data_IF_621254556285
#
_entry.id   IF_621254556285
#
_cell.length_a   1.000
_cell.length_b   1.000
_cell.length_c   1.000
_cell.angle_alpha   90.00
_cell.angle_beta   90.00
_cell.angle_gamma   90.00
#
_symmetry.space_group_name_H-M   'P 1'
#
loop_
_entity.id
_entity.type
_entity.pdbx_description
1 polymer ?
#
# COMPACT_ATOMS: atom_id res chain seq x y z
N UNK A 1 -3.42 37.37 -22.26
CA UNK A 1 -2.63 36.15 -21.65
C UNK A 1 -2.99 35.08 -20.89
N UNK A 2 -4.03 34.36 -21.08
CA UNK A 2 -4.94 33.50 -20.04
C UNK A 2 -3.59 32.36 -19.80
N UNK A 3 -3.19 32.04 -18.34
CA UNK A 3 -2.06 31.24 -18.09
C UNK A 3 -3.30 29.44 -17.63
N UNK A 4 -3.09 28.76 -18.79
CA UNK A 4 -3.33 27.29 -18.80
C UNK A 4 -3.19 27.41 -17.02
N UNK A 5 -4.65 27.36 -16.42
CA UNK A 5 -5.02 26.73 -14.72
C UNK A 5 -4.78 25.38 -15.04
N UNK A 6 -3.46 24.72 -15.02
CA UNK A 6 -3.13 23.07 -14.71
C UNK A 6 -4.19 22.64 -13.24
N UNK A 7 -5.03 22.43 -13.38
CA UNK A 7 -5.88 21.80 -12.00
C UNK A 7 -4.99 21.33 -11.23
N UNK A 8 -5.18 21.46 -9.88
CA UNK A 8 -4.21 21.42 -8.77
C UNK A 8 -4.57 19.40 -8.77
N UNK A 9 -3.33 19.06 -8.34
CA UNK A 9 -3.49 17.45 -8.60
C UNK A 9 -4.26 17.13 -7.14
N UNK A 10 -5.45 16.47 -7.27
CA UNK A 10 -6.53 15.79 -5.82
C UNK A 10 -5.65 14.45 -5.82
N UNK A 11 -6.29 14.35 -4.35
CA UNK A 11 -5.85 12.73 -3.82
C UNK A 11 -6.43 12.25 -4.56
N UNK A 12 -7.77 12.04 -4.88
CA UNK A 12 -8.49 11.27 -6.02
C UNK A 12 -7.21 11.02 -7.11
N UNK A 13 -7.03 11.99 -8.09
CA UNK A 13 -5.40 12.12 -9.24
C UNK A 13 -4.18 10.62 -8.14
N UNK A 14 -3.99 10.70 -7.68
CA UNK A 14 -2.54 9.91 -6.46
C UNK A 14 -3.27 8.87 -6.18
N UNK A 15 -4.25 8.54 -5.88
CA UNK A 15 -5.07 7.30 -5.72
C UNK A 15 -4.94 6.73 -6.89
N UNK A 16 -5.49 7.06 -8.28
CA UNK A 16 -5.68 6.75 -9.48
C UNK A 16 -4.26 6.26 -10.01
N UNK A 17 -3.90 7.26 -10.13
CA UNK A 17 -2.09 6.77 -10.42
C UNK A 17 -1.77 5.69 -9.91
N UNK A 18 -1.39 5.50 -8.30
CA UNK A 18 -1.12 4.18 -7.79
C UNK A 18 -1.84 3.13 -8.21
N UNK A 19 -3.10 3.46 -8.06
CA UNK A 19 -3.59 1.82 -8.61
C UNK A 19 -3.49 1.54 -10.00
N UNK A 20 -3.18 2.45 -10.85
CA UNK A 20 -2.68 1.92 -12.21
C UNK A 20 -1.27 2.07 -12.49
N UNK A 21 -0.30 2.09 -11.75
CA UNK A 21 0.89 2.47 -11.91
C UNK A 21 1.48 1.51 -10.59
N UNK A 22 1.54 0.08 -10.81
CA UNK A 22 1.81 -1.01 -9.46
C UNK A 22 3.38 -1.31 -9.09
N UNK A 23 3.77 -0.55 -9.99
CA UNK A 23 5.52 -0.65 -10.40
C UNK A 23 5.94 0.79 -9.39
N UNK A 24 4.91 1.69 -9.28
CA UNK A 24 5.90 2.78 -8.12
C UNK A 24 6.59 2.37 -6.88
N UNK A 25 5.48 1.55 -6.29
CA UNK A 25 6.48 1.05 -5.11
C UNK A 25 7.65 0.12 -4.84
N UNK A 26 7.83 -0.58 -6.22
CA UNK A 26 9.03 -1.13 -6.94
C UNK A 26 10.45 0.20 -6.78
N UNK A 27 9.74 1.50 -7.28
CA UNK A 27 10.51 2.26 -7.69
C UNK A 27 10.65 3.62 -6.92
N UNK A 28 10.36 3.61 -5.54
CA UNK A 28 9.81 4.20 -4.48
C UNK A 28 9.99 3.26 -3.16
N UNK A 29 10.63 2.63 -3.60
CA UNK A 29 10.86 1.78 -1.64
C UNK A 29 11.15 2.41 -0.76
N UNK A 30 11.67 3.28 -0.82
CA UNK A 30 12.20 4.18 0.30
C UNK A 30 11.10 5.35 0.91
N UNK A 31 9.83 5.38 -0.13
CA UNK A 31 9.23 6.41 0.33
C UNK A 31 7.76 5.52 0.97
N UNK A 32 7.60 3.98 0.16
CA UNK A 32 6.79 3.25 1.11
C UNK A 32 7.33 2.72 2.43
N UNK A 33 8.73 3.01 2.59
CA UNK A 33 9.52 2.38 3.92
C UNK A 33 9.08 3.50 5.13
N UNK A 34 9.26 5.03 4.47
CA UNK A 34 8.61 6.82 5.53
C UNK A 34 7.13 5.97 5.42
N UNK A 35 6.53 5.89 4.79
CA UNK A 35 4.78 5.87 5.13
C UNK A 35 4.27 5.10 6.23
N UNK A 36 4.52 5.96 7.35
CA UNK A 36 3.43 5.19 8.52
C UNK A 36 2.13 5.82 8.40
N UNK A 37 1.30 4.35 8.06
CA UNK A 37 -0.49 4.29 8.83
C UNK A 37 -0.35 4.44 9.85
N UNK A 38 -0.70 5.59 10.10
CA UNK A 38 -0.91 5.47 11.84
C UNK A 38 -2.46 4.33 12.14
N UNK A 39 -2.81 3.57 12.62
CA UNK A 39 -3.53 2.82 13.20
C UNK A 39 -4.61 3.59 14.18
N UNK A 40 -5.50 3.48 14.09
CA UNK A 40 -6.80 4.16 14.69
C UNK A 40 -6.63 3.51 15.87
N UNK A 41 -6.35 2.04 16.24
CA UNK A 41 -6.73 1.29 17.87
C UNK A 41 -5.23 1.20 17.94
N UNK A 42 -4.21 2.01 18.33
CA UNK A 42 -3.47 2.24 19.20
C UNK A 42 -2.37 1.55 19.44
N UNK A 43 -0.94 2.55 19.15
CA UNK A 43 0.46 2.39 19.45
C UNK A 43 1.44 1.73 18.90
N UNK A 44 1.15 1.15 17.53
CA UNK A 44 1.91 0.62 16.92
C UNK A 44 2.08 1.62 15.23
N UNK A 45 2.92 1.96 15.16
CA UNK A 45 3.18 2.17 13.56
C UNK A 45 3.35 1.57 13.15
N UNK A 46 2.87 0.33 11.88
CA UNK A 46 3.12 -0.82 11.24
C UNK A 46 3.09 -0.50 9.62
N UNK A 47 4.96 -0.38 9.27
CA UNK A 47 4.83 -0.40 8.03
C UNK A 47 3.57 -0.90 7.01
N UNK A 48 3.65 -0.82 5.88
CA UNK A 48 2.56 -1.01 4.75
C UNK A 48 3.61 -2.37 4.62
N UNK A 49 5.05 -2.28 4.73
CA UNK A 49 5.58 -3.98 4.18
C UNK A 49 5.53 -4.90 6.05
N UNK A 50 4.57 -4.49 6.66
CA UNK A 50 4.67 -5.08 8.38
C UNK A 50 3.22 -5.77 7.53
N UNK A 51 2.33 -4.90 6.73
CA UNK A 51 0.83 -5.37 6.56
C UNK A 51 0.87 -7.04 5.96
N UNK A 52 1.59 -6.08 5.02
CA UNK A 52 1.83 -7.05 3.70
C UNK A 52 2.64 -8.59 3.84
N UNK A 53 3.68 -8.40 4.67
CA UNK A 53 4.31 -9.76 5.02
C UNK A 53 3.41 -10.54 6.00
N UNK A 54 2.08 -9.65 6.99
CA UNK A 54 1.29 -10.02 7.78
C UNK A 54 0.22 -11.21 6.86
N UNK A 55 -0.31 -10.24 5.94
CA UNK A 55 -1.22 -11.22 4.73
C UNK A 55 -0.68 -11.85 3.91
N UNK A 56 0.74 -11.93 3.52
CA UNK A 56 1.09 -13.32 2.89
C UNK A 56 1.21 -14.46 4.23
N UNK A 57 2.11 -14.03 5.36
CA UNK A 57 1.61 -15.24 6.10
C UNK A 57 0.22 -16.02 6.34
N UNK A 58 -0.94 -15.03 6.57
CA UNK A 58 -2.31 -15.28 6.27
C UNK A 58 -2.00 -16.58 5.49
N UNK A 59 -2.47 -15.81 4.43
CA UNK A 59 -2.38 -16.26 2.99
C UNK A 59 -1.69 -17.98 2.89
N UNK A 60 -0.27 -17.73 3.51
CA UNK A 60 0.52 -19.10 3.69
C UNK A 60 -0.09 -20.27 4.25
N UNK A 61 -0.60 -19.83 5.85
CA UNK A 61 -1.63 -20.54 6.85
C UNK A 61 -2.95 -20.98 6.56
N UNK A 62 -3.60 -20.66 5.39
CA UNK A 62 -4.42 -20.87 4.80
C UNK A 62 -4.77 -21.66 3.88
N UNK A 63 -3.52 -21.95 3.26
CA UNK A 63 -3.16 -22.78 2.05
C UNK A 63 -2.42 -23.96 2.74
N UNK A 64 -1.61 -23.75 3.98
CA UNK A 64 -1.14 -24.78 4.47
C UNK A 64 -1.98 -26.19 5.16
N UNK A 65 -3.24 -25.29 5.77
CA UNK A 65 -4.45 -26.12 6.51
C UNK A 65 -5.49 -26.58 5.31
N UNK A 66 -5.90 -25.88 3.97
CA UNK A 66 -5.98 -26.69 3.07
C UNK A 66 -5.23 -28.21 2.88
N UNK A 67 -4.08 -27.86 2.63
CA UNK A 67 -3.10 -28.60 2.24
C UNK A 67 -3.43 -29.70 3.22
N UNK A 68 -3.53 -29.91 4.13
CA UNK A 68 -3.43 -31.18 5.46
C UNK A 68 -5.04 -31.64 5.46
N UNK A 69 -6.06 -30.63 5.03
CA UNK A 69 -7.43 -31.71 4.98
C UNK A 69 -7.18 -32.67 3.79
N UNK A 70 -6.70 -32.49 3.01
CA UNK A 70 -6.38 -33.58 1.61
C UNK A 70 -5.26 -34.99 1.98
#
# INVERSE_FOLDING_TARGET
>A
MSQPSIPPITEDDIANYLVNTPDFFERHADLLAAVQLTSPHGHRAVSLQERQAEMLREKIRGLELRAAEM
#
